data_IF_220869348872
#
_entry.id   IF_220869348872
#
_cell.length_a   1.000
_cell.length_b   1.000
_cell.length_c   1.000
_cell.angle_alpha   90.00
_cell.angle_beta   90.00
_cell.angle_gamma   90.00
#
_symmetry.space_group_name_H-M   'P 1'
#
loop_
_entity.id
_entity.type
_entity.pdbx_description
1 polymer ?
#
# COMPACT_ATOMS: atom_id res chain seq x y z
N UNK A 1 -13.26 -8.71 31.78
CA UNK A 1 -12.36 -8.16 32.26
C UNK A 1 -11.33 -8.25 30.72
N UNK A 2 -10.79 -6.48 30.52
CA UNK A 2 -10.27 -6.61 29.39
C UNK A 2 -8.74 -7.08 29.57
N UNK A 3 -8.09 -7.91 28.98
CA UNK A 3 -6.89 -8.18 29.11
C UNK A 3 -6.17 -7.26 28.31
N UNK A 4 -4.84 -6.74 28.97
CA UNK A 4 -4.17 -5.85 28.56
C UNK A 4 -3.53 -6.25 27.38
N UNK A 5 -3.40 -5.83 25.69
CA UNK A 5 -2.92 -6.28 24.69
C UNK A 5 -2.19 -6.14 24.77
N UNK A 6 -1.00 -5.28 25.27
CA UNK A 6 0.51 -5.66 25.37
C UNK A 6 1.13 -5.88 26.92
N UNK A 7 1.74 -6.71 27.21
CA UNK A 7 1.47 -7.07 28.71
C UNK A 7 3.03 -6.43 29.73
N UNK A 8 3.11 -6.50 30.92
CA UNK A 8 3.97 -5.40 31.80
C UNK A 8 5.06 -5.11 31.57
N UNK A 9 5.17 -3.60 31.64
CA UNK A 9 6.23 -3.06 31.45
C UNK A 9 7.79 -3.83 31.93
N UNK A 10 7.47 -4.46 33.09
CA UNK A 10 8.66 -4.85 33.44
C UNK A 10 8.90 -6.94 32.88
N UNK A 11 7.78 -7.17 32.04
CA UNK A 11 7.98 -8.52 31.57
C UNK A 11 8.77 -8.78 30.91
N UNK A 12 9.73 -9.37 30.25
CA UNK A 12 10.38 -9.79 28.88
C UNK A 12 9.58 -9.64 27.72
N UNK A 13 8.15 -10.41 27.97
CA UNK A 13 7.48 -10.25 26.82
C UNK A 13 6.86 -9.06 26.28
N UNK A 14 6.63 -8.04 27.45
CA UNK A 14 6.17 -6.73 27.30
C UNK A 14 7.46 -5.90 27.25
N UNK A 15 8.88 -5.87 27.46
CA UNK A 15 9.90 -5.51 26.50
C UNK A 15 10.15 -5.80 25.57
N UNK A 16 10.31 -7.32 25.10
CA UNK A 16 9.91 -7.14 23.48
C UNK A 16 8.89 -6.59 23.01
N UNK A 17 7.97 -6.55 23.07
CA UNK A 17 6.71 -5.77 22.23
C UNK A 17 6.76 -4.30 22.39
N UNK A 18 7.63 -3.42 23.05
CA UNK A 18 8.12 -2.32 22.94
C UNK A 18 9.02 -2.19 22.18
N UNK A 19 9.92 -3.07 21.40
CA UNK A 19 11.03 -2.98 20.79
C UNK A 19 11.90 -2.20 21.02
N UNK A 20 12.10 -1.83 22.39
CA UNK A 20 13.09 -1.17 23.36
C UNK A 20 14.83 -2.15 23.10
N UNK A 21 15.74 -1.37 22.67
CA UNK A 21 16.67 -2.08 22.66
C UNK A 21 17.49 -2.55 23.85
N UNK A 22 16.75 -2.52 25.14
CA UNK A 22 16.99 -3.82 26.48
C UNK A 22 16.03 -4.73 26.30
N UNK A 23 14.88 -4.65 25.73
CA UNK A 23 14.38 -6.50 25.15
C UNK A 23 14.99 -7.24 24.73
N UNK A 24 16.09 -6.60 23.37
CA UNK A 24 17.09 -7.53 23.16
C UNK A 24 18.22 -8.44 24.48
N UNK A 25 18.67 -7.28 24.97
CA UNK A 25 19.32 -7.60 25.90
C UNK A 25 19.07 -8.87 27.17
N UNK A 26 17.96 -8.35 27.44
CA UNK A 26 17.16 -9.30 28.42
C UNK A 26 16.75 -10.51 27.71
N UNK A 27 16.64 -10.72 26.40
CA UNK A 27 16.33 -12.07 26.14
C UNK A 27 17.33 -13.19 25.86
N UNK A 28 18.55 -12.76 25.62
CA UNK A 28 20.03 -12.70 25.18
C UNK A 28 20.55 -13.29 26.94
N UNK A 29 19.94 -12.73 28.26
CA UNK A 29 20.37 -12.82 29.14
C UNK A 29 19.07 -14.04 29.96
N UNK A 30 17.76 -14.44 29.94
CA UNK A 30 17.18 -14.89 30.26
C UNK A 30 17.14 -16.46 29.67
N UNK A 31 16.53 -17.56 30.38
CA UNK A 31 16.53 -19.02 30.19
C UNK A 31 15.92 -18.85 28.55
N UNK A 32 16.62 -19.70 27.57
CA UNK A 32 16.29 -19.63 26.29
C UNK A 32 15.47 -19.67 25.62
N UNK A 33 14.97 -20.98 26.41
CA UNK A 33 13.01 -21.54 26.31
C UNK A 33 12.42 -20.32 26.64
N UNK A 34 11.79 -19.38 27.66
CA UNK A 34 11.54 -18.47 28.47
C UNK A 34 11.53 -17.06 27.07
N UNK A 35 12.79 -16.92 26.52
CA UNK A 35 12.86 -15.96 25.54
C UNK A 35 12.39 -16.29 24.32
N UNK A 36 12.82 -17.12 23.55
CA UNK A 36 11.58 -18.22 22.52
C UNK A 36 10.47 -18.01 22.96
N UNK A 37 9.91 -18.10 24.09
CA UNK A 37 8.07 -18.14 24.05
C UNK A 37 8.19 -16.99 23.71
N UNK A 38 8.57 -15.91 24.82
CA UNK A 38 8.34 -14.84 24.36
C UNK A 38 8.33 -14.00 22.72
N UNK A 39 9.94 -14.31 22.36
CA UNK A 39 9.66 -14.32 20.97
C UNK A 39 8.58 -14.68 19.95
N UNK A 40 8.11 -16.19 20.00
CA UNK A 40 7.46 -16.52 19.50
C UNK A 40 5.91 -15.92 19.98
N UNK A 41 5.36 -15.69 20.29
CA UNK A 41 4.43 -14.90 21.28
C UNK A 41 4.32 -13.30 20.38
N UNK A 42 5.51 -12.64 20.46
CA UNK A 42 5.44 -11.51 19.60
C UNK A 42 5.48 -11.37 18.01
N UNK A 43 5.80 -12.66 17.51
CA UNK A 43 5.93 -12.86 15.96
C UNK A 43 4.25 -13.30 15.66
N UNK A 44 3.96 -14.39 16.28
CA UNK A 44 2.71 -14.92 15.96
C UNK A 44 1.48 -14.05 16.33
N UNK A 45 1.21 -13.38 17.60
CA UNK A 45 0.54 -12.07 17.90
C UNK A 45 0.45 -10.77 18.40
N UNK A 46 1.06 -9.93 17.43
CA UNK A 46 1.50 -8.94 17.37
C UNK A 46 0.19 -8.08 17.00
N UNK A 47 0.20 -7.20 18.39
CA UNK A 47 -1.08 -6.40 18.40
C UNK A 47 -0.94 -5.05 17.64
N UNK A 48 -0.25 -4.36 17.30
CA UNK A 48 0.03 -3.64 17.03
C UNK A 48 -0.12 -3.24 15.33
N UNK A 49 -1.60 -2.58 15.43
CA UNK A 49 -1.94 -2.53 13.74
C UNK A 49 -0.47 -1.99 12.72
N UNK A 50 0.37 -0.80 13.21
CA UNK A 50 0.82 -0.10 12.44
C UNK A 50 2.53 -0.23 11.58
N UNK A 51 2.38 -1.54 11.03
CA UNK A 51 3.30 -2.23 10.24
C UNK A 51 4.34 -1.46 9.22
N UNK A 52 3.64 -0.78 8.74
CA UNK A 52 4.25 0.25 7.84
C UNK A 52 5.44 1.57 8.57
N UNK A 53 5.22 0.82 9.82
CA UNK A 53 6.18 2.60 10.31
C UNK A 53 7.45 1.81 11.28
N UNK A 54 6.96 0.64 11.20
CA UNK A 54 8.08 0.08 12.34
C UNK A 54 8.89 -1.40 12.04
N UNK A 55 10.29 -1.71 11.69
CA UNK A 55 11.32 -2.81 10.96
C UNK A 55 11.38 -3.99 12.22
N UNK A 56 10.14 -4.31 12.82
CA UNK A 56 9.86 -5.07 13.33
C UNK A 56 10.24 -6.77 13.06
N UNK A 57 10.24 -6.68 11.82
CA UNK A 57 10.62 -8.34 11.12
C UNK A 57 11.91 -8.48 11.25
N UNK A 58 12.26 -7.50 10.98
CA UNK A 58 13.97 -7.67 11.27
C UNK A 58 14.69 -7.62 12.15
N UNK A 59 14.09 -7.46 13.94
CA UNK A 59 14.45 -7.06 15.33
C UNK A 59 13.97 -8.46 15.28
N UNK A 60 12.91 -9.09 15.29
CA UNK A 60 12.55 -10.46 15.65
C UNK A 60 13.09 -11.24 15.20
N UNK A 61 13.78 -11.34 13.36
CA UNK A 61 14.13 -12.24 12.65
C UNK A 61 16.15 -12.52 13.60
N UNK A 62 16.69 -10.75 13.62
CA UNK A 62 17.79 -11.42 15.11
C UNK A 62 17.90 -12.02 16.20
N UNK A 63 16.71 -11.61 16.38
CA UNK A 63 16.20 -12.18 17.92
C UNK A 63 16.45 -13.93 17.70
N UNK A 64 16.14 -14.35 16.40
CA UNK A 64 15.79 -15.98 16.52
C UNK A 64 17.10 -16.37 15.79
N UNK A 65 17.99 -15.85 15.24
CA UNK A 65 19.44 -16.02 14.92
C UNK A 65 20.47 -16.01 16.45
N UNK A 66 20.35 -15.08 17.01
CA UNK A 66 20.97 -14.63 18.58
C UNK A 66 20.63 -15.85 19.55
N UNK A 67 19.49 -16.79 19.79
CA UNK A 67 19.01 -17.40 20.34
C UNK A 67 18.51 -18.93 19.93
N UNK A 68 19.48 -19.09 18.11
CA UNK A 68 19.47 -20.17 17.83
C UNK A 68 17.78 -20.67 17.34
N UNK A 69 16.66 -20.12 17.61
CA UNK A 69 15.64 -20.50 17.34
C UNK A 69 14.88 -21.28 16.33
N UNK A 70 14.17 -22.29 16.62
CA UNK A 70 13.45 -23.46 15.78
C UNK A 70 12.08 -22.48 15.53
N UNK A 71 12.12 -23.47 13.66
CA UNK A 71 10.69 -22.50 13.18
C UNK A 71 9.13 -22.95 13.14
N UNK A 72 9.57 -24.07 14.34
CA UNK A 72 8.26 -25.36 14.34
C UNK A 72 6.90 -24.42 14.97
N UNK A 73 7.09 -23.46 15.71
CA UNK A 73 5.92 -22.67 15.97
C UNK A 73 5.37 -21.45 14.73
N UNK A 74 6.26 -20.78 14.11
CA UNK A 74 5.60 -20.31 12.93
C UNK A 74 5.22 -21.42 11.57
N UNK A 75 6.10 -21.97 11.46
CA UNK A 75 5.68 -23.24 10.95
C UNK A 75 3.25 -23.85 10.95
N UNK A 76 3.53 -23.90 12.24
CA UNK A 76 2.63 -24.40 12.80
C UNK A 76 1.24 -23.49 12.61
N UNK A 77 1.61 -22.40 13.22
CA UNK A 77 0.88 -20.95 13.07
C UNK A 77 0.44 -20.49 11.90
N UNK A 78 1.28 -20.55 10.60
CA UNK A 78 0.76 -20.44 9.53
C UNK A 78 0.46 -21.14 8.17
N UNK A 79 0.47 -22.90 8.77
CA UNK A 79 -0.50 -23.30 8.53
C UNK A 79 -1.65 -24.14 9.49
N UNK A 80 -1.82 -22.83 10.43
CA UNK A 80 -3.00 -23.34 11.06
C UNK A 80 -4.59 -23.11 10.52
N UNK A 81 -5.36 -24.32 10.78
CA UNK A 81 -6.71 -24.36 10.20
C UNK A 81 -7.45 -22.84 10.32
N UNK A 82 -7.50 -21.92 11.34
CA UNK A 82 -8.30 -20.56 11.43
C UNK A 82 -8.05 -19.97 10.25
N UNK A 83 -7.39 -19.98 9.31
CA UNK A 83 -6.99 -19.40 7.92
C UNK A 83 -7.77 -19.09 7.20
N UNK A 84 -8.68 -20.81 6.95
CA UNK A 84 -9.64 -20.71 6.47
C UNK A 84 -10.56 -20.05 6.95
N UNK A 85 -11.27 -19.21 8.18
CA UNK A 85 -11.87 -18.86 8.61
C UNK A 85 -11.89 -17.47 8.45
N UNK A 86 -10.55 -16.85 8.97
CA UNK A 86 -9.90 -15.30 9.53
C UNK A 86 -9.24 -15.65 8.23
N UNK A 87 -9.65 -14.90 7.16
CA UNK A 87 -8.73 -14.09 6.26
C UNK A 87 -8.01 -12.86 6.39
N UNK A 88 -8.28 -12.26 7.57
CA UNK A 88 -7.09 -10.78 7.59
C UNK A 88 -5.59 -11.16 7.38
N UNK A 89 -5.08 -10.61 6.50
CA UNK A 89 -3.50 -10.47 6.35
C UNK A 89 -2.50 -10.63 7.04
N UNK A 90 -3.49 -9.68 8.30
CA UNK A 90 -2.42 -9.06 9.35
C UNK A 90 -1.76 -10.57 10.18
N UNK A 91 -2.43 -11.67 10.63
CA UNK A 91 -2.39 -12.71 11.18
C UNK A 91 -1.32 -13.30 11.06
N UNK A 92 -0.46 -13.22 9.49
CA UNK A 92 0.27 -14.20 8.97
C UNK A 92 1.40 -13.21 8.71
N UNK A 93 1.42 -11.88 8.17
CA UNK A 93 2.24 -11.28 7.46
C UNK A 93 3.47 -11.03 8.21
N UNK A 94 3.60 -10.18 9.42
CA UNK A 94 5.00 -10.39 10.38
C UNK A 94 5.31 -11.59 10.60
N UNK A 95 4.46 -12.67 10.35
CA UNK A 95 5.94 -14.01 10.53
C UNK A 95 6.34 -14.50 9.11
N UNK A 96 5.95 -13.82 7.88
CA UNK A 96 5.99 -14.37 6.81
C UNK A 96 7.46 -13.43 6.59
N UNK A 97 7.06 -11.94 7.10
CA UNK A 97 8.16 -10.69 6.85
C UNK A 97 9.40 -11.05 7.70
N UNK A 98 9.39 -12.19 8.90
CA UNK A 98 10.61 -12.68 10.26
C UNK A 98 11.46 -13.90 9.11
N UNK A 99 10.23 -14.29 8.43
CA UNK A 99 10.84 -15.70 7.73
C UNK A 99 11.69 -14.82 6.45
N UNK A 100 11.19 -13.80 5.61
CA UNK A 100 12.24 -13.54 4.80
C UNK A 100 13.21 -12.82 5.13
N UNK A 101 13.25 -12.15 6.48
CA UNK A 101 14.77 -11.94 6.85
C UNK A 101 15.60 -13.24 7.47
N UNK A 102 15.19 -13.71 7.56
CA UNK A 102 15.89 -15.28 8.15
C UNK A 102 16.18 -15.90 6.82
N UNK A 103 16.03 -15.45 5.85
CA UNK A 103 16.47 -16.28 4.58
C UNK A 103 17.37 -15.41 3.86
N UNK A 104 17.44 -13.78 4.19
CA UNK A 104 18.31 -12.95 3.36
C UNK A 104 19.37 -13.59 4.67
N UNK A 105 19.65 -14.03 5.90
CA UNK A 105 20.69 -14.29 6.77
C UNK A 105 21.38 -15.77 6.51
N UNK A 106 20.35 -15.55 5.49
CA UNK A 106 21.16 -17.28 4.87
C UNK A 106 20.21 -18.90 5.79
N UNK A 107 19.53 -18.60 6.18
CA UNK A 107 18.79 -19.40 6.98
C UNK A 107 17.27 -20.28 5.77
N UNK A 108 18.23 -21.34 5.47
CA UNK A 108 17.86 -22.64 4.27
C UNK A 108 16.38 -23.02 4.84
N UNK A 109 16.12 -23.56 6.11
CA UNK A 109 14.68 -23.92 6.65
C UNK A 109 13.87 -22.93 6.44
N UNK A 110 14.26 -21.57 6.77
CA UNK A 110 12.87 -20.58 6.33
C UNK A 110 12.66 -19.89 5.04
N UNK A 111 13.83 -20.30 3.92
CA UNK A 111 13.16 -20.34 2.62
C UNK A 111 12.52 -20.99 2.38
N UNK A 112 12.59 -22.15 2.65
CA UNK A 112 12.17 -23.79 2.11
C UNK A 112 10.76 -23.69 3.09
N UNK A 113 10.52 -23.07 3.97
CA UNK A 113 9.12 -22.71 4.79
C UNK A 113 8.40 -21.79 4.02
N UNK A 114 9.35 -20.76 3.39
CA UNK A 114 8.46 -19.70 2.73
C UNK A 114 8.02 -20.71 1.62
N UNK A 115 9.00 -20.88 0.56
CA UNK A 115 8.59 -21.50 -0.87
C UNK A 115 7.23 -22.58 -0.31
N UNK A 116 6.96 -23.45 0.95
CA UNK A 116 5.94 -23.87 0.55
C UNK A 116 4.76 -23.35 1.37
N UNK A 117 4.50 -22.15 2.19
CA UNK A 117 3.45 -21.50 2.75
C UNK A 117 3.38 -20.71 0.86
N UNK A 118 4.49 -20.20 0.46
CA UNK A 118 3.43 -19.23 -1.13
C UNK A 118 2.87 -20.49 -1.95
N UNK A 119 3.09 -21.77 -2.38
CA UNK A 119 2.50 -22.74 -2.30
C UNK A 119 1.27 -23.36 -2.08
N UNK A 120 0.99 -23.36 -0.50
CA UNK A 120 0.13 -24.25 0.25
C UNK A 120 -0.79 -23.29 0.83
N UNK A 121 0.00 -22.12 1.43
CA UNK A 121 -0.80 -21.03 2.52
C UNK A 121 -1.94 -20.23 2.05
N UNK A 122 -3.20 -19.42 2.88
CA UNK A 122 -3.76 -18.80 2.98
C UNK A 122 -3.49 -17.58 2.11
N UNK A 123 -2.42 -17.07 2.76
CA UNK A 123 -1.81 -15.34 2.70
C UNK A 123 -0.35 -15.61 1.43
N UNK A 124 -0.71 -15.90 0.79
CA UNK A 124 0.44 -16.88 -0.41
C UNK A 124 0.74 -15.50 -1.26
N UNK A 125 0.52 -14.37 -1.23
CA UNK A 125 0.82 -13.43 -2.34
C UNK A 125 1.86 -12.58 -1.37
N UNK A 126 1.21 -12.44 0.05
CA UNK A 126 2.71 -11.78 0.78
C UNK A 126 3.61 -12.73 0.59
N UNK A 127 3.64 -13.99 1.08
CA UNK A 127 4.70 -15.01 1.06
C UNK A 127 5.45 -15.05 -0.35
N UNK A 128 4.96 -14.91 -1.59
CA UNK A 128 5.56 -14.61 -2.90
C UNK A 128 6.21 -13.14 -2.92
N UNK A 129 5.95 -12.16 -2.59
CA UNK A 129 6.52 -10.87 -2.48
C UNK A 129 7.94 -11.24 -1.57
N UNK A 130 7.82 -11.69 -0.69
CA UNK A 130 8.89 -11.85 0.45
C UNK A 130 9.42 -12.98 -0.23
N UNK A 131 9.76 -13.63 -1.26
CA UNK A 131 10.41 -14.75 -2.10
C UNK A 131 11.11 -13.97 -3.68
N UNK A 132 10.36 -13.14 -3.81
CA UNK A 132 10.91 -12.39 -5.15
C UNK A 132 11.65 -11.54 -4.42
N UNK A 133 11.79 -10.64 -3.54
CA UNK A 133 13.18 -10.22 -3.23
C UNK A 133 14.35 -10.48 -2.86
N UNK A 134 14.52 -12.01 -2.58
CA UNK A 134 15.53 -13.28 -1.66
C UNK A 134 15.88 -14.22 -2.18
N UNK A 135 14.84 -14.78 -2.82
CA UNK A 135 14.89 -16.26 -3.93
C UNK A 135 15.65 -16.45 -5.29
N UNK A 136 15.90 -17.22 -5.38
CA UNK A 136 16.48 -17.47 -6.79
C UNK A 136 15.84 -17.79 -7.78
N UNK A 137 15.71 -17.71 -9.06
CA UNK A 137 15.08 -17.29 -10.36
C UNK A 137 14.44 -18.92 -10.67
N UNK A 138 15.39 -19.92 -9.99
CA UNK A 138 15.32 -21.37 -10.12
C UNK A 138 13.86 -21.25 -8.90
N UNK A 139 13.42 -20.99 -7.63
CA UNK A 139 13.11 -21.54 -7.10
C UNK A 139 12.26 -20.70 -7.39
N UNK A 140 11.63 -19.47 -7.39
CA UNK A 140 10.64 -18.74 -8.05
C UNK A 140 10.14 -18.78 -9.12
N UNK A 141 10.74 -19.97 -10.23
CA UNK A 141 10.25 -20.39 -11.47
C UNK A 141 9.34 -22.06 -10.87
N UNK A 142 9.82 -22.74 -9.75
CA UNK A 142 9.36 -23.80 -9.03
C UNK A 142 7.76 -23.83 -8.99
N UNK A 143 7.64 -22.30 -8.42
CA UNK A 143 6.26 -22.51 -7.65
C UNK A 143 5.35 -21.23 -8.77
N UNK A 144 5.56 -21.24 -10.05
CA UNK A 144 4.87 -21.29 -11.19
C UNK A 144 3.45 -21.97 -11.32
N UNK A 145 3.72 -23.40 -11.15
CA UNK A 145 2.88 -24.09 -11.14
C UNK A 145 1.39 -24.41 -9.81
N UNK A 146 2.33 -24.72 -8.68
CA UNK A 146 1.14 -24.52 -7.51
C UNK A 146 0.29 -23.02 -7.32
N UNK A 147 0.97 -21.75 -7.43
CA UNK A 147 0.63 -20.72 -7.77
C UNK A 147 -0.85 -20.71 -8.30
N UNK A 148 -0.28 -20.56 -9.86
CA UNK A 148 -1.57 -20.49 -11.09
C UNK A 148 -2.78 -21.73 -11.04
N UNK A 149 -2.45 -23.19 -10.48
CA UNK A 149 -3.17 -24.00 -9.59
C UNK A 149 -4.73 -23.16 -8.98
N UNK A 150 -3.96 -21.90 -8.28
CA UNK A 150 -5.58 -21.33 -7.50
C UNK A 150 -6.13 -20.81 -8.43
N UNK A 151 -5.78 -20.83 -9.81
CA UNK A 151 -6.95 -20.09 -10.33
C UNK A 151 -7.31 -21.07 -11.55
N UNK A 152 -8.50 -21.64 -11.32
CA UNK A 152 -9.29 -22.48 -12.58
C UNK A 152 -9.11 -21.67 -13.58
N UNK A 153 -9.57 -22.17 -14.77
CA UNK A 153 -10.03 -21.43 -16.22
C UNK A 153 -11.32 -20.73 -16.23
N UNK A 154 -11.97 -20.78 -15.27
CA UNK A 154 -13.38 -19.90 -15.21
C UNK A 154 -12.60 -18.41 -13.96
N UNK A 155 -11.51 -18.73 -13.68
CA UNK A 155 -11.10 -17.20 -12.39
C UNK A 155 -10.01 -16.55 -13.33
N UNK A 156 -10.11 -16.64 -14.43
CA UNK A 156 -8.75 -15.80 -15.20
C UNK A 156 -9.03 -14.52 -14.91
N UNK A 157 -10.06 -13.87 -14.92
CA UNK A 157 -10.51 -12.52 -13.95
C UNK A 157 -9.70 -12.14 -12.47
N UNK A 158 -8.99 -13.13 -11.78
CA UNK A 158 -8.53 -13.01 -10.47
C UNK A 158 -7.20 -13.36 -10.56
N UNK A 159 -7.07 -14.20 -11.76
CA UNK A 159 -5.31 -13.86 -12.26
C UNK A 159 -5.15 -13.09 -12.53
N UNK A 160 -5.89 -12.18 -13.21
CA UNK A 160 -5.42 -10.48 -13.79
C UNK A 160 -5.55 -9.57 -12.08
N UNK A 161 -6.39 -10.01 -12.03
CA UNK A 161 -6.16 -8.82 -10.09
C UNK A 161 -4.79 -9.33 -9.59
N UNK A 162 -4.58 -10.54 -9.44
CA UNK A 162 -3.38 -10.85 -8.62
C UNK A 162 -2.06 -9.96 -9.06
N UNK A 163 -1.72 -10.58 -10.53
CA UNK A 163 -0.80 -9.95 -11.49
C UNK A 163 -0.45 -8.41 -11.44
N UNK A 164 -1.76 -8.30 -11.47
CA UNK A 164 -1.89 -6.52 -11.48
C UNK A 164 -1.88 -5.95 -10.10
N UNK A 165 -1.99 -6.22 -9.10
CA UNK A 165 -2.20 -5.84 -7.34
C UNK A 165 -0.65 -6.32 -7.06
N UNK A 166 -0.32 -7.03 -7.44
CA UNK A 166 1.46 -7.98 -7.08
C UNK A 166 2.30 -6.70 -6.63
N UNK A 167 2.65 -6.61 -5.29
CA UNK A 167 3.93 -5.58 -5.24
C UNK A 167 5.43 -5.94 -5.71
N UNK A 168 5.60 -7.14 -5.68
CA UNK A 168 6.98 -7.62 -6.52
C UNK A 168 6.78 -8.20 -7.73
N UNK A 169 6.93 -7.28 -8.89
CA UNK A 169 6.72 -7.94 -10.66
C UNK A 169 7.62 -8.98 -10.60
N UNK A 170 8.39 -9.68 -10.02
CA UNK A 170 10.00 -10.28 -10.80
C UNK A 170 9.33 -11.78 -11.15
N UNK A 171 8.26 -12.21 -10.05
CA UNK A 171 8.30 -13.81 -10.24
C UNK A 171 6.98 -13.56 -11.16
N UNK A 172 6.36 -12.85 -11.58
CA UNK A 172 5.17 -12.67 -12.66
C UNK A 172 6.09 -12.23 -13.83
N UNK A 173 7.32 -11.45 -13.92
CA UNK A 173 7.77 -11.51 -15.26
C UNK A 173 8.78 -12.88 -15.74
N UNK A 174 9.24 -13.69 -14.64
CA UNK A 174 9.82 -14.80 -15.00
C UNK A 174 8.90 -15.50 -15.33
N UNK A 175 7.67 -16.01 -14.96
CA UNK A 175 6.27 -17.00 -15.01
C UNK A 175 5.72 -16.40 -17.00
N UNK A 176 6.10 -15.18 -16.77
CA UNK A 176 5.95 -14.91 -18.60
C UNK A 176 6.77 -15.09 -19.47
N UNK A 177 7.82 -15.36 -18.91
CA UNK A 177 9.17 -15.92 -20.02
C UNK A 177 9.44 -17.42 -19.93
N UNK A 178 8.15 -18.22 -19.38
CA UNK A 178 7.95 -19.54 -19.38
C UNK A 178 7.88 -20.28 -20.64
N UNK A 179 9.10 -21.21 -21.17
CA UNK A 179 8.36 -22.12 -22.63
C UNK A 179 7.32 -22.63 -22.22
N UNK A 180 6.82 -23.37 -21.07
CA UNK A 180 5.21 -24.00 -20.87
C UNK A 180 4.28 -22.89 -21.40
N UNK A 181 3.55 -23.84 -22.17
CA UNK A 181 2.76 -21.91 -22.87
C UNK A 181 1.27 -22.25 -21.52
N UNK A 182 1.18 -23.14 -20.95
CA UNK A 182 0.52 -23.47 -19.60
C UNK A 182 0.43 -22.24 -18.20
N UNK A 183 1.89 -21.75 -18.16
CA UNK A 183 2.72 -20.88 -17.68
C UNK A 183 2.50 -19.88 -18.07
N UNK A 184 3.20 -19.47 -19.00
CA UNK A 184 3.83 -18.20 -19.97
C UNK A 184 3.26 -17.95 -20.57
N UNK A 185 2.02 -18.34 -21.63
CA UNK A 185 1.08 -17.52 -22.51
C UNK A 185 0.11 -16.92 -21.45
N UNK A 186 -0.21 -17.59 -20.03
CA UNK A 186 -1.26 -17.66 -19.18
C UNK A 186 -1.09 -16.61 -19.03
N UNK A 187 0.05 -16.17 -17.98
CA UNK A 187 0.43 -15.46 -17.70
C UNK A 187 0.66 -13.78 -17.99
N UNK A 188 1.07 -13.84 -19.41
CA UNK A 188 1.35 -12.64 -20.70
C UNK A 188 -0.30 -12.38 -20.97
N UNK A 189 -1.03 -13.43 -20.90
CA UNK A 189 -2.47 -13.11 -21.01
C UNK A 189 -3.04 -12.01 -19.97
N UNK A 190 -2.78 -12.39 -18.87
CA UNK A 190 -3.39 -11.80 -17.58
C UNK A 190 -2.92 -10.45 -17.66
N UNK A 191 -1.37 -10.37 -17.54
CA UNK A 191 -0.77 -9.21 -18.11
C UNK A 191 -0.93 -8.00 -18.83
N UNK A 192 -1.44 -8.44 -20.21
CA UNK A 192 -1.90 -7.74 -20.94
C UNK A 192 -3.46 -7.25 -20.71
N UNK A 193 -4.11 -8.33 -20.38
CA UNK A 193 -5.91 -7.84 -19.92
C UNK A 193 -5.52 -6.81 -18.82
N UNK A 194 -4.57 -7.10 -17.89
CA UNK A 194 -4.77 -5.95 -16.63
C UNK A 194 -4.72 -4.35 -16.72
N UNK A 195 -3.15 -4.50 -18.32
CA UNK A 195 -2.79 -3.18 -18.84
C UNK A 195 -3.74 -2.75 -19.89
N UNK A 196 -4.75 -3.48 -20.17
CA UNK A 196 -5.75 -3.04 -21.30
C UNK A 196 -6.64 -2.66 -20.37
N UNK A 197 -7.11 -3.21 -19.55
CA UNK A 197 -8.29 -2.34 -18.01
C UNK A 197 -7.60 -1.45 -17.34
N UNK A 198 -6.77 -1.30 -17.45
CA UNK A 198 -6.19 0.35 -16.91
C UNK A 198 -6.22 1.47 -18.11
N UNK A 199 -5.63 0.90 -19.65
CA UNK A 199 -6.35 1.71 -20.40
C UNK A 199 -7.42 2.00 -20.86
N UNK A 200 -8.47 1.13 -20.37
CA UNK A 200 -9.90 1.34 -20.97
C UNK A 200 -10.75 1.78 -19.60
N UNK A 201 -9.98 2.09 -18.43
CA UNK A 201 -10.41 2.53 -17.56
C UNK A 201 -9.85 4.25 -17.81
N UNK A 202 -9.10 4.43 -18.15
CA UNK A 202 -8.57 5.53 -18.82
C UNK A 202 -9.43 6.36 -19.46
N UNK A 203 -9.61 5.56 -20.74
CA UNK A 203 -10.37 5.94 -21.92
C UNK A 203 -11.97 5.70 -21.74
N UNK A 204 -12.35 5.53 -20.59
CA UNK A 204 -13.93 5.23 -19.76
C UNK A 204 -14.18 5.46 -18.59
N UNK A 205 -13.82 6.56 -17.97
CA UNK A 205 -13.96 6.86 -16.61
C UNK A 205 -15.19 6.24 -16.05
N UNK A 206 -15.35 5.61 -15.38
CA UNK A 206 -16.75 5.18 -14.73
C UNK A 206 -17.08 6.16 -13.67
N UNK A 207 -17.52 7.58 -13.69
CA UNK A 207 -18.18 8.20 -12.83
C UNK A 207 -19.03 9.47 -13.35
N UNK A 208 -20.02 10.10 -12.84
CA UNK A 208 -20.91 10.71 -13.70
C UNK A 208 -19.60 11.92 -14.22
N UNK A 209 -20.04 12.09 -15.72
CA UNK A 209 -19.62 12.63 -16.75
C UNK A 209 -19.98 13.98 -15.67
N UNK A 210 -19.56 15.35 -15.84
CA UNK A 210 -20.07 16.45 -16.12
C UNK A 210 -19.92 16.73 -17.55
N UNK A 211 -21.34 17.46 -18.12
CA UNK A 211 -21.34 18.41 -19.13
C UNK A 211 -19.79 18.75 -19.51
N UNK A 212 -18.81 18.86 -20.67
CA UNK A 212 -17.18 18.82 -20.38
C UNK A 212 -17.26 20.24 -20.87
N UNK A 213 -18.00 21.26 -19.75
CA UNK A 213 -17.29 22.88 -19.40
C UNK A 213 -17.03 23.11 -18.31
N UNK A 214 -16.17 24.08 -17.96
CA UNK A 214 -15.68 24.68 -16.90
C UNK A 214 -16.45 24.62 -16.21
N UNK A 215 -18.05 24.94 -16.34
CA UNK A 215 -18.91 25.05 -15.21
C UNK A 215 -19.24 24.33 -14.45
N UNK A 216 -20.20 23.24 -15.49
CA UNK A 216 -20.44 22.01 -15.02
C UNK A 216 -18.96 21.04 -13.99
N UNK A 217 -17.64 21.58 -14.34
CA UNK A 217 -16.94 20.77 -13.56
C UNK A 217 -16.79 21.58 -12.05
N UNK A 218 -17.20 22.74 -12.12
CA UNK A 218 -17.49 23.57 -11.08
C UNK A 218 -18.39 23.33 -10.01
N UNK A 219 -19.60 22.90 -10.46
CA UNK A 219 -20.98 22.12 -10.32
C UNK A 219 -20.64 21.30 -9.73
N UNK A 220 -20.12 20.42 -10.32
CA UNK A 220 -19.88 19.01 -9.47
C UNK A 220 -19.00 19.10 -8.26
N UNK A 221 -17.78 19.93 -8.23
CA UNK A 221 -17.06 20.03 -7.21
C UNK A 221 -17.90 20.98 -6.13
N UNK A 222 -19.10 21.01 -6.08
CA UNK A 222 -20.11 21.93 -5.38
C UNK A 222 -21.17 21.10 -4.91
N UNK A 223 -21.30 20.16 -6.24
CA UNK A 223 -22.55 19.10 -5.56
C UNK A 223 -21.80 17.92 -4.32
N UNK A 224 -20.35 17.87 -4.74
CA UNK A 224 -19.25 17.11 -3.83
C UNK A 224 -19.18 17.59 -2.20
N UNK A 225 -19.07 18.84 -2.66
CA UNK A 225 -18.92 19.56 -1.08
C UNK A 225 -20.19 19.64 -0.36
N UNK A 226 -21.38 19.89 -0.98
CA UNK A 226 -22.60 20.22 -0.10
C UNK A 226 -22.83 18.55 0.25
N UNK A 227 -22.61 17.14 -0.36
CA UNK A 227 -22.73 16.20 0.26
C UNK A 227 -21.67 15.77 0.90
N UNK A 228 -20.69 16.52 1.51
CA UNK A 228 -19.85 15.65 2.39
C UNK A 228 -18.04 15.38 1.70
N UNK A 229 -18.34 15.32 0.47
CA UNK A 229 -17.45 14.72 -0.39
C UNK A 229 -16.43 16.18 -0.57
N UNK A 230 -15.15 16.04 -0.65
CA UNK A 230 -13.60 16.86 -1.25
C UNK A 230 -13.83 16.39 -2.17
N UNK A 231 -14.22 16.91 -3.32
CA UNK A 231 -13.68 16.74 -5.10
C UNK A 231 -13.16 18.07 -5.36
N UNK A 232 -12.68 18.88 -5.04
CA UNK A 232 -12.15 20.01 -5.62
C UNK A 232 -10.27 19.35 -6.22
N UNK A 233 -9.72 18.87 -5.64
CA UNK A 233 -8.75 17.82 -6.27
C UNK A 233 -9.01 16.90 -7.54
N UNK A 234 -9.98 16.51 -7.23
CA UNK A 234 -10.27 15.54 -8.87
C UNK A 234 -10.81 16.43 -9.78
N UNK A 235 -11.66 17.55 -9.29
CA UNK A 235 -12.27 18.51 -9.89
C UNK A 235 -11.49 19.12 -10.86
N UNK A 236 -10.02 20.30 -10.46
CA UNK A 236 -9.12 20.64 -10.71
C UNK A 236 -8.11 19.98 -11.72
N UNK A 237 -8.19 18.30 -11.82
CA UNK A 237 -7.62 17.87 -12.81
C UNK A 237 -8.31 17.64 -14.32
N UNK A 238 -9.71 17.27 -14.07
CA UNK A 238 -10.65 17.80 -14.81
C UNK A 238 -10.56 18.50 -16.08
N UNK A 239 -10.31 20.43 -14.96
CA UNK A 239 -10.20 21.54 -15.70
C UNK A 239 -8.87 20.99 -16.69
N UNK A 240 -7.60 20.74 -16.08
CA UNK A 240 -6.31 20.13 -17.50
C UNK A 240 -7.17 19.71 -18.57
N UNK A 241 -8.14 18.84 -18.64
CA UNK A 241 -8.32 18.44 -19.78
C UNK A 241 -10.13 19.10 -20.38
N UNK A 242 -10.71 20.02 -20.11
CA UNK A 242 -11.33 20.76 -20.42
C UNK A 242 -11.32 22.56 -20.52
N UNK A 243 -10.76 22.89 -19.83
CA UNK A 243 -10.38 24.11 -20.13
C UNK A 243 -9.23 24.85 -21.24
N UNK A 244 -9.88 25.74 -22.02
CA UNK A 244 -8.66 26.58 -22.82
C UNK A 244 -8.58 27.72 -22.19
N UNK A 245 -7.35 28.70 -23.11
CA UNK A 245 -7.01 29.92 -22.72
C UNK A 245 -8.14 30.49 -22.73
N UNK A 246 -9.48 30.55 -23.38
CA UNK A 246 -10.29 31.14 -23.42
C UNK A 246 -11.23 31.08 -22.46
N UNK A 247 -11.17 30.40 -21.44
CA UNK A 247 -12.04 30.01 -20.36
C UNK A 247 -11.07 30.39 -19.09
N UNK A 248 -10.16 31.19 -19.17
CA UNK A 248 -9.41 31.41 -17.89
C UNK A 248 -9.96 32.63 -17.17
N UNK A 249 -10.46 33.95 -17.98
CA UNK A 249 -11.47 34.91 -16.88
C UNK A 249 -12.47 34.25 -15.84
N UNK A 250 -12.99 32.67 -16.56
CA UNK A 250 -14.00 32.43 -16.01
C UNK A 250 -13.37 31.75 -14.61
N UNK A 251 -12.51 31.08 -14.81
CA UNK A 251 -11.43 30.34 -13.72
C UNK A 251 -11.12 31.49 -12.63
N UNK A 252 -10.47 32.49 -13.08
CA UNK A 252 -10.47 33.59 -12.28
C UNK A 252 -11.37 33.87 -11.47
N UNK A 253 -12.33 34.14 -12.07
CA UNK A 253 -13.66 34.65 -11.67
C UNK A 253 -14.15 33.64 -10.28
N UNK A 254 -14.10 32.36 -10.90
CA UNK A 254 -14.46 31.46 -9.87
C UNK A 254 -13.73 31.29 -8.64
N UNK A 255 -12.30 31.52 -8.77
CA UNK A 255 -11.04 31.91 -7.43
C UNK A 255 -11.83 32.85 -6.56
N UNK A 256 -12.29 33.89 -7.15
CA UNK A 256 -12.36 35.24 -6.62
C UNK A 256 -13.47 34.85 -5.77
N UNK A 257 -14.73 34.68 -6.35
CA UNK A 257 -15.76 34.99 -5.89
C UNK A 257 -17.21 33.36 -5.81
N UNK A 258 -16.63 32.47 -6.76
CA UNK A 258 -17.21 31.54 -6.50
C UNK A 258 -17.86 30.46 -5.56
N UNK A 259 -18.49 29.56 -5.56
CA UNK A 259 -18.89 28.82 -4.57
C UNK A 259 -18.01 27.73 -3.68
N UNK A 260 -17.98 27.38 -2.50
CA UNK A 260 -16.49 26.82 -1.84
C UNK A 260 -16.21 25.65 -2.26
N UNK A 261 -16.77 24.75 -3.04
CA UNK A 261 -16.11 24.16 -4.29
C UNK A 261 -15.71 24.44 -5.81
N UNK A 262 -15.94 25.18 -6.39
CA UNK A 262 -15.80 25.85 -7.27
C UNK A 262 -14.22 26.72 -6.64
N UNK A 263 -14.15 27.18 -5.65
CA UNK A 263 -12.88 28.53 -5.26
C UNK A 263 -11.72 27.52 -5.13
N UNK A 264 -12.40 26.59 -4.50
CA UNK A 264 -11.09 25.82 -3.78
C UNK A 264 -10.83 25.00 -5.23
N UNK A 265 -11.74 24.62 -6.26
CA UNK A 265 -10.96 24.24 -7.65
C UNK A 265 -10.28 24.97 -8.48
N UNK A 266 -11.03 26.04 -8.57
CA UNK A 266 -10.25 27.11 -9.48
C UNK A 266 -8.75 27.34 -8.76
N UNK A 267 -8.67 27.90 -7.21
CA UNK A 267 -7.13 27.84 -6.89
C UNK A 267 -6.34 27.05 -6.77
N UNK A 268 -6.90 25.83 -6.98
CA UNK A 268 -6.19 24.42 -7.04
C UNK A 268 -5.63 24.33 -8.60
N UNK A 269 -6.37 23.78 -9.56
CA UNK A 269 -5.95 24.70 -10.81
C UNK A 269 -5.12 25.26 -11.43
N UNK A 270 -5.42 26.99 -11.07
CA UNK A 270 -4.54 28.29 -11.04
C UNK A 270 -2.83 28.57 -10.60
N UNK A 271 -2.93 27.23 -9.39
CA UNK A 271 -1.44 26.79 -8.81
C UNK A 271 -0.72 25.97 -9.53
N UNK A 272 -1.54 24.83 -9.86
CA UNK A 272 -0.49 23.79 -10.60
C UNK A 272 -0.06 24.42 -12.33
N UNK A 273 -0.99 25.29 -12.78
CA UNK A 273 -1.07 25.97 -13.97
C UNK A 273 0.13 27.25 -13.96
N UNK A 274 0.18 27.44 -12.63
CA UNK A 274 1.34 28.28 -12.13
C UNK A 274 0.98 29.64 -12.99
N UNK A 275 -0.50 29.95 -12.89
CA UNK A 275 -1.34 31.40 -13.73
C UNK A 275 -0.44 32.45 -12.78
N UNK A 276 0.23 33.83 -13.33
CA UNK A 276 0.62 34.83 -12.63
C UNK A 276 -0.36 35.35 -11.46
N UNK A 277 -1.12 35.73 -11.47
CA UNK A 277 -2.60 36.31 -10.41
C UNK A 277 -3.02 35.03 -9.47
N UNK A 278 -2.16 33.89 -9.39
CA UNK A 278 -2.75 33.10 -8.22
C UNK A 278 -2.51 32.98 -6.71
N UNK A 279 -1.33 33.96 -6.86
CA UNK A 279 -0.90 34.88 -5.42
C UNK A 279 -1.78 35.56 -5.18
N UNK A 280 -2.24 36.78 -5.78
CA UNK A 280 -3.66 37.30 -5.39
C UNK A 280 -4.58 36.95 -5.07
N UNK A 281 -4.83 35.72 -5.98
CA UNK A 281 -6.04 35.44 -5.65
C UNK A 281 -6.19 34.08 -3.91
N UNK A 282 -4.96 33.70 -3.77
CA UNK A 282 -4.46 33.15 -2.57
C UNK A 282 -5.01 33.88 -1.75
N UNK A 283 -4.12 35.16 -1.47
CA UNK A 283 -4.38 35.95 -0.35
C UNK A 283 -5.90 36.14 -0.23
N UNK A 284 -6.41 36.69 -1.55
CA UNK A 284 -7.69 37.28 -0.93
C UNK A 284 -9.15 36.20 -0.70
N UNK A 285 -8.29 35.11 -1.29
CA UNK A 285 -8.88 33.30 -0.11
C UNK A 285 -8.77 33.63 0.90
N UNK A 286 -7.72 33.88 1.50
CA UNK A 286 -7.18 34.09 3.04
C UNK A 286 -8.05 34.79 3.89
N UNK A 287 -8.40 35.88 3.17
CA UNK A 287 -8.79 37.02 3.85
C UNK A 287 -10.51 36.62 3.64
N UNK A 288 -11.41 36.30 2.74
CA UNK A 288 -12.54 36.75 2.46
C UNK A 288 -13.07 35.09 2.56
N UNK A 289 -12.32 34.12 2.57
CA UNK A 289 -13.04 32.59 2.40
C UNK A 289 -13.41 31.86 3.58
N UNK A 290 -14.56 30.76 3.67
CA UNK A 290 -14.41 29.81 3.98
C UNK A 290 -13.48 29.41 4.64
N UNK A 291 -13.51 28.69 5.84
CA UNK A 291 -12.55 28.10 6.49
C UNK A 291 -11.93 27.03 5.33
N UNK A 292 -12.65 26.13 4.88
CA UNK A 292 -12.22 24.97 3.44
C UNK A 292 -11.93 25.50 2.31
N UNK A 293 -11.92 27.31 1.78
CA UNK A 293 -11.18 27.56 0.97
C UNK A 293 -10.20 28.28 1.32
N UNK A 294 -10.14 28.68 2.89
CA UNK A 294 -8.83 29.31 3.33
C UNK A 294 -7.38 27.98 2.87
N UNK A 295 -8.39 26.80 4.21
CA UNK A 295 -7.58 25.42 3.84
C UNK A 295 -6.88 24.95 2.31
N UNK A 296 -8.10 25.35 1.45
CA UNK A 296 -7.33 25.07 0.26
C UNK A 296 -6.70 26.01 -0.67
N UNK A 297 -6.41 27.08 -0.22
CA UNK A 297 -5.46 28.06 -0.38
C UNK A 297 -4.45 28.07 -0.12
N UNK A 298 -3.89 27.59 0.94
CA UNK A 298 -2.77 27.53 1.76
C UNK A 298 -1.99 26.26 1.48
N UNK A 299 -2.84 24.88 0.98
CA UNK A 299 -2.34 24.23 0.39
C UNK A 299 -1.91 24.11 -0.87
N UNK A 300 -2.91 24.90 -1.96
CA UNK A 300 -2.20 25.30 -3.22
C UNK A 300 -0.83 25.78 -3.34
N UNK A 301 -0.75 26.85 -2.14
CA UNK A 301 0.13 27.95 -2.03
C UNK A 301 1.67 26.75 -1.98
N UNK A 302 1.80 26.13 -0.65
CA UNK A 302 2.74 25.08 -0.01
C UNK A 302 2.49 24.41 -1.03
N UNK A 303 1.93 23.93 -2.30
CA UNK A 303 2.55 23.31 -3.70
C UNK A 303 3.10 24.02 -4.91
N UNK A 304 2.87 25.91 -5.05
CA UNK A 304 3.63 26.43 -5.70
C UNK A 304 4.86 26.62 -5.52
N UNK A 305 5.78 25.32 -5.58
CA UNK A 305 6.93 25.40 -5.70
C UNK A 305 8.20 26.36 -6.64
N UNK A 306 8.48 27.72 -5.73
CA UNK A 306 9.49 28.42 -6.07
C UNK A 306 10.48 27.70 -6.85
N UNK A 307 10.87 27.71 -7.90
CA UNK A 307 11.97 27.39 -8.98
C UNK A 307 12.66 28.66 -9.01
N UNK A 308 12.73 29.36 -7.91
CA UNK A 308 13.77 30.61 -7.69
C UNK A 308 14.73 30.65 -6.64
N UNK A 309 15.66 29.27 -6.27
CA UNK A 309 16.65 29.16 -5.38
C UNK A 309 17.78 28.32 -5.84
N UNK A 310 18.17 29.54 -7.13
CA UNK A 310 19.68 29.10 -7.33
C UNK A 310 20.15 30.51 -8.25
N UNK A 311 20.57 31.66 -7.44
CA UNK A 311 22.23 32.80 -7.59
C UNK A 311 22.70 32.20 -6.82
#
# INVERSE_FOLDING_TARGET
MFEPVIAPSGTLLGLLQRGRGDGTLHALTAPRDEALAALNHCVLSDPRHDWQVENRSLYYARLYLDLHGELGEIERHLFDPDDLVDRDESRTGLALAVLGHLASYGRRDALELLRRYAAFGGNWAWALDELALRDDDAGLRALAEPILARFPADAEGELVVAVRDAFEPRPWRLWADDPRPHVGARVRAAQESGSFDRWQRQMRPSGPRPEWSVQAVFDWAQEGFERGAVLYVPAARCLTAVAGPEDRPQIVRAAQDGTDGARCTALRYLADAHDPDVYDLVEAAVESGSRVVVDAALDAFERMRSAAVVE
#
